data_IF_336255730753
#
_entry.id   IF_336255730753
#
_cell.length_a   1.000
_cell.length_b   1.000
_cell.length_c   1.000
_cell.angle_alpha   90.00
_cell.angle_beta   90.00
_cell.angle_gamma   90.00
#
_symmetry.space_group_name_H-M   'P 1'
#
loop_
_entity.id
_entity.type
_entity.pdbx_description
1 polymer ?
#
# COMPACT_ATOMS: atom_id res chain seq x y z
N UNK A 1 -20.13 -43.87 17.77
CA UNK A 1 -19.56 -43.54 16.72
C UNK A 1 -20.37 -41.69 15.92
N UNK A 2 -19.48 -40.85 16.09
CA UNK A 2 -19.62 -39.82 15.78
C UNK A 2 -20.28 -39.67 13.89
N UNK A 3 -21.36 -39.79 13.47
CA UNK A 3 -21.99 -39.55 12.31
C UNK A 3 -20.86 -38.93 11.45
N UNK A 4 -20.53 -40.17 10.41
CA UNK A 4 -19.99 -39.72 8.89
C UNK A 4 -20.46 -38.27 8.50
N UNK A 5 -19.60 -37.26 8.46
CA UNK A 5 -20.16 -35.95 8.16
C UNK A 5 -20.01 -35.90 6.46
N UNK A 6 -21.15 -35.56 6.02
CA UNK A 6 -21.99 -35.86 4.41
C UNK A 6 -20.73 -34.69 3.69
N UNK A 7 -20.67 -35.12 2.56
CA UNK A 7 -19.53 -34.37 1.39
C UNK A 7 -20.21 -33.07 1.26
N UNK A 8 -21.05 -32.43 1.48
CA UNK A 8 -21.75 -31.02 1.42
C UNK A 8 -21.34 -30.10 2.95
N UNK A 9 -21.11 -30.67 3.78
CA UNK A 9 -20.59 -30.81 5.33
C UNK A 9 -19.47 -30.64 5.57
N UNK A 10 -18.35 -31.47 4.47
CA UNK A 10 -17.23 -31.67 4.54
C UNK A 10 -16.45 -30.40 3.93
N UNK A 11 -17.32 -29.77 2.53
CA UNK A 11 -16.80 -29.49 1.96
C UNK A 11 -17.13 -27.55 2.15
N UNK A 12 -18.06 -27.45 3.21
CA UNK A 12 -18.67 -26.27 3.89
C UNK A 12 -17.69 -25.49 4.97
N UNK A 13 -17.26 -26.72 5.94
CA UNK A 13 -15.98 -27.05 6.69
C UNK A 13 -14.49 -26.49 6.49
N UNK A 14 -14.71 -26.81 4.92
CA UNK A 14 -13.01 -26.79 4.59
C UNK A 14 -13.35 -25.59 4.00
N UNK A 15 -14.10 -24.94 3.43
CA UNK A 15 -14.45 -23.90 3.09
C UNK A 15 -14.23 -22.64 4.14
N UNK A 16 -14.82 -22.39 5.12
CA UNK A 16 -14.71 -22.09 6.39
C UNK A 16 -13.71 -21.71 6.59
N UNK A 17 -12.69 -23.29 6.76
CA UNK A 17 -11.14 -22.85 7.29
C UNK A 17 -10.78 -22.51 6.40
N UNK A 18 -10.29 -22.33 4.79
CA UNK A 18 -9.83 -21.15 3.99
C UNK A 18 -9.92 -19.81 4.23
N UNK A 19 -11.55 -19.48 4.63
CA UNK A 19 -12.08 -18.15 4.84
C UNK A 19 -11.44 -17.50 6.11
N UNK A 20 -11.03 -18.29 7.28
CA UNK A 20 -10.37 -17.98 8.30
C UNK A 20 -8.97 -17.63 8.12
N UNK A 21 -7.96 -18.53 7.15
CA UNK A 21 -6.85 -18.59 6.92
C UNK A 21 -6.55 -17.38 5.73
N UNK A 22 -7.15 -17.15 4.88
CA UNK A 22 -7.39 -16.03 4.07
C UNK A 22 -7.92 -14.90 4.83
N UNK A 23 -8.40 -14.54 6.12
CA UNK A 23 -8.45 -13.26 6.91
C UNK A 23 -6.86 -13.47 7.49
N UNK A 24 -6.55 -14.26 8.28
CA UNK A 24 -5.27 -14.36 8.90
C UNK A 24 -4.60 -13.69 8.20
N UNK A 25 -3.80 -14.02 6.91
CA UNK A 25 -3.04 -13.66 5.94
C UNK A 25 -3.61 -12.43 4.95
N UNK A 26 -4.86 -11.23 5.72
CA UNK A 26 -4.68 -10.62 5.23
C UNK A 26 -3.69 -9.20 5.64
N UNK A 27 -3.33 -9.83 6.42
CA UNK A 27 -2.20 -8.32 7.34
C UNK A 27 -0.77 -8.48 7.05
N UNK A 28 -0.55 -9.98 6.25
CA UNK A 28 0.62 -9.84 6.03
C UNK A 28 1.43 -9.48 4.29
N UNK A 29 -0.59 -9.54 3.43
CA UNK A 29 -0.14 -9.34 2.60
C UNK A 29 0.34 -7.73 2.07
N UNK A 30 1.33 -7.33 1.57
CA UNK A 30 2.29 -6.51 1.38
C UNK A 30 1.52 -5.66 0.02
N UNK A 31 0.76 -5.06 0.62
CA UNK A 31 -0.30 -4.11 -0.43
C UNK A 31 0.46 -3.04 -1.40
N UNK A 32 1.27 -2.93 -1.02
CA UNK A 32 2.38 -1.94 -2.09
C UNK A 32 2.71 -2.75 -3.38
N UNK A 33 2.96 -3.88 -2.90
CA UNK A 33 3.88 -4.93 -4.45
C UNK A 33 2.55 -5.70 -4.80
N UNK A 34 1.62 -5.42 -4.07
CA UNK A 34 0.17 -6.17 -4.91
C UNK A 34 -0.23 -5.70 -6.76
N UNK A 35 -0.30 -6.75 -7.08
CA UNK A 35 -0.56 -5.86 -8.38
C UNK A 35 -1.99 -5.26 -8.68
N UNK A 36 -3.43 -5.25 -7.83
CA UNK A 36 -3.99 -4.46 -7.57
C UNK A 36 -3.86 -2.95 -7.40
N UNK A 37 -2.56 -2.60 -6.83
CA UNK A 37 -2.17 -1.35 -6.44
C UNK A 37 -1.03 -1.16 -7.25
N UNK A 38 -0.41 -1.89 -8.19
CA UNK A 38 0.81 -1.65 -8.93
C UNK A 38 0.62 -0.19 -9.56
N UNK A 39 1.35 0.70 -9.72
CA UNK A 39 1.32 2.35 -10.55
C UNK A 39 1.07 1.44 -12.27
N UNK A 40 0.49 2.31 -12.84
CA UNK A 40 -0.55 2.38 -14.08
C UNK A 40 -0.43 4.16 -14.72
N UNK A 41 0.31 4.27 -15.69
CA UNK A 41 -0.06 5.63 -16.70
C UNK A 41 -1.55 5.71 -17.32
N UNK A 42 -2.04 6.42 -17.76
CA UNK A 42 -3.23 6.37 -18.28
C UNK A 42 -2.51 6.57 -19.86
N UNK A 43 -3.14 5.87 -21.04
CA UNK A 43 -2.69 5.77 -22.33
C UNK A 43 -3.04 6.84 -22.73
N UNK A 44 -4.50 7.36 -22.60
CA UNK A 44 -4.93 8.70 -23.07
C UNK A 44 -4.76 10.33 -22.48
N UNK A 45 -4.89 10.20 -21.15
CA UNK A 45 -4.46 11.36 -20.08
C UNK A 45 -3.00 11.58 -19.68
N UNK A 46 -2.33 10.18 -20.00
CA UNK A 46 -0.86 10.47 -19.66
C UNK A 46 -0.42 10.57 -17.89
N UNK A 47 -1.76 10.60 -17.29
CA UNK A 47 -1.54 10.50 -15.78
C UNK A 47 -1.47 9.73 -14.78
N UNK A 48 -0.40 9.23 -13.63
CA UNK A 48 -0.69 8.09 -13.11
C UNK A 48 -1.41 7.83 -11.83
N UNK A 49 -1.56 6.71 -11.48
CA UNK A 49 -2.73 5.97 -11.25
C UNK A 49 -2.67 4.91 -10.31
N UNK A 50 -3.10 4.27 -9.39
CA UNK A 50 -3.06 2.59 -9.35
C UNK A 50 -3.38 1.76 -10.60
N UNK A 51 -2.95 0.29 -10.73
CA UNK A 51 -3.99 -0.05 -11.62
C UNK A 51 -5.51 -0.16 -11.25
N UNK A 52 -6.19 0.40 -12.36
CA UNK A 52 -7.57 -0.03 -12.68
C UNK A 52 -8.58 0.12 -14.09
N UNK A 53 -9.18 -0.61 -13.35
CA UNK A 53 -10.18 -1.05 -14.79
C UNK A 53 -10.44 0.05 -15.84
N UNK A 54 -11.13 0.84 -15.41
CA UNK A 54 -11.13 2.47 -15.82
C UNK A 54 -10.32 3.57 -15.09
N UNK A 55 -9.71 4.70 -15.99
CA UNK A 55 -8.98 5.89 -15.83
C UNK A 55 -9.74 6.20 -14.71
N UNK A 56 -9.26 6.26 -13.15
CA UNK A 56 -9.96 7.68 -12.02
C UNK A 56 -10.18 8.96 -13.29
N UNK A 57 -9.54 9.44 -14.23
CA UNK A 57 -9.43 10.80 -14.57
C UNK A 57 -10.15 11.18 -15.68
N UNK A 58 -10.43 9.93 -16.31
CA UNK A 58 -11.01 10.34 -17.71
C UNK A 58 -11.88 9.10 -18.39
N UNK A 59 -11.87 8.28 -17.10
CA UNK A 59 -12.57 6.55 -17.57
C UNK A 59 -12.39 5.82 -18.98
N UNK A 60 -11.14 6.41 -18.97
CA UNK A 60 -10.84 5.60 -20.62
C UNK A 60 -10.15 3.96 -19.98
N UNK A 61 -10.36 2.95 -20.94
CA UNK A 61 -10.04 2.15 -20.59
C UNK A 61 -8.64 1.88 -21.31
N UNK A 62 -7.55 1.11 -20.31
CA UNK A 62 -6.20 1.13 -20.78
C UNK A 62 -5.79 -0.12 -22.08
N UNK A 63 -5.34 0.16 -22.85
CA UNK A 63 -4.60 -0.76 -23.63
C UNK A 63 -4.37 -2.27 -23.25
N UNK A 64 -3.56 -2.06 -22.29
CA UNK A 64 -2.97 -2.91 -21.55
C UNK A 64 -3.29 -3.39 -20.07
N UNK A 65 -4.27 -4.35 -20.19
CA UNK A 65 -5.03 -4.51 -18.72
C UNK A 65 -3.70 -5.55 -18.04
N UNK A 66 -3.61 -5.06 -16.37
CA UNK A 66 -3.17 -5.81 -15.78
C UNK A 66 -4.16 -6.55 -14.72
N UNK A 67 -3.47 -7.74 -14.51
CA UNK A 67 -4.58 -8.71 -13.88
C UNK A 67 -3.89 -8.33 -12.57
N UNK A 68 -4.97 -8.12 -11.63
CA UNK A 68 -5.01 -7.64 -10.08
C UNK A 68 -4.82 -8.69 -8.98
N UNK A 69 -4.48 -10.04 -9.38
CA UNK A 69 -4.46 -10.94 -8.59
C UNK A 69 -3.18 -11.80 -8.68
N UNK A 70 -2.59 -11.85 -10.42
CA UNK A 70 -1.73 -12.43 -10.71
C UNK A 70 -0.36 -11.36 -11.79
N UNK A 71 -0.80 -10.15 -11.90
CA UNK A 71 0.02 -9.19 -12.47
C UNK A 71 0.64 -9.53 -14.05
N UNK A 72 0.03 -10.67 -14.40
CA UNK A 72 -0.17 -10.96 -15.89
C UNK A 72 -1.04 -9.75 -17.15
N UNK A 73 -0.51 -9.19 -17.96
CA UNK A 73 -0.83 -8.99 -19.68
C UNK A 73 -1.14 -9.82 -20.14
N UNK A 74 -0.75 -10.63 -20.34
CA UNK A 74 -1.27 -12.07 -21.20
C UNK A 74 -1.72 -13.17 -20.77
N UNK A 75 -2.71 -14.03 -21.19
CA UNK A 75 -3.22 -15.55 -20.81
C UNK A 75 -2.40 -16.06 -21.94
N UNK A 76 -1.77 -17.31 -21.16
CA UNK A 76 -1.07 -17.93 -22.05
C UNK A 76 -1.74 -19.20 -22.18
N UNK A 77 -1.23 -19.67 -23.83
CA UNK A 77 -1.74 -20.66 -24.54
C UNK A 77 -2.46 -22.05 -23.44
N UNK A 78 -1.26 -22.59 -22.48
CA UNK A 78 -1.51 -23.41 -21.24
C UNK A 78 -2.22 -23.05 -20.36
N UNK A 79 -2.45 -22.10 -19.75
CA UNK A 79 -2.67 -21.89 -18.54
C UNK A 79 -4.74 -22.06 -18.58
N UNK A 80 -4.67 -22.72 -17.58
CA UNK A 80 -6.56 -23.32 -16.90
C UNK A 80 -7.37 -21.76 -16.78
N UNK A 81 -7.73 -21.25 -18.33
CA UNK A 81 -8.29 -20.22 -18.24
C UNK A 81 -9.33 -20.60 -18.75
N UNK A 82 -10.92 -19.80 -18.28
CA UNK A 82 -12.22 -20.39 -18.59
C UNK A 82 -12.56 -20.16 -19.76
N UNK A 83 -11.99 -19.22 -20.47
CA UNK A 83 -12.37 -19.26 -22.19
C UNK A 83 -10.66 -19.99 -22.61
N UNK A 84 -10.98 -20.40 -23.50
CA UNK A 84 -10.06 -21.42 -24.09
C UNK A 84 -9.60 -20.56 -25.11
N UNK A 85 -8.17 -20.52 -25.32
CA UNK A 85 -7.58 -20.07 -26.30
C UNK A 85 -6.60 -21.05 -27.14
N UNK A 86 -6.87 -21.54 -28.49
CA UNK A 86 -6.37 -22.19 -29.28
C UNK A 86 -5.49 -21.87 -30.22
N UNK A 87 -4.07 -21.93 -29.37
CA UNK A 87 -2.82 -21.45 -30.68
C UNK A 87 -2.48 -20.42 -30.47
N UNK A 88 -3.39 -19.27 -29.90
CA UNK A 88 -2.82 -17.87 -29.67
C UNK A 88 -2.48 -17.14 -27.63
N UNK A 89 -2.17 -16.44 -27.53
CA UNK A 89 -1.86 -15.64 -26.20
C UNK A 89 -3.27 -14.62 -26.69
N UNK A 90 -3.77 -15.04 -25.77
CA UNK A 90 -4.41 -13.99 -25.15
C UNK A 90 -4.27 -12.53 -24.27
N UNK A 91 -4.51 -11.05 -24.86
CA UNK A 91 -3.66 -9.94 -24.88
C UNK A 91 -4.85 -8.86 -24.47
N UNK A 92 -4.83 -7.95 -24.20
CA UNK A 92 -5.93 -6.34 -24.26
C UNK A 92 -6.90 -6.91 -23.30
N UNK A 93 -8.17 -6.46 -24.11
CA UNK A 93 -9.59 -6.85 -23.53
C UNK A 93 -10.20 -8.08 -23.20
N UNK A 94 -9.15 -9.19 -24.62
CA UNK A 94 -9.64 -10.63 -24.77
C UNK A 94 -9.00 -11.36 -23.61
N UNK A 95 -8.66 -10.82 -22.64
CA UNK A 95 -7.89 -11.45 -21.70
C UNK A 95 -8.17 -11.25 -20.13
N UNK A 96 -9.78 -10.23 -20.85
CA UNK A 96 -9.99 -9.55 -19.13
C UNK A 96 -11.37 -10.58 -18.64
N UNK A 97 -11.65 -11.04 -17.82
CA UNK A 97 -12.86 -12.05 -17.09
C UNK A 97 -13.59 -11.64 -15.98
N UNK A 98 -13.22 -10.25 -15.30
CA UNK A 98 -14.26 -9.56 -14.43
C UNK A 98 -13.37 -8.20 -13.93
N UNK A 99 -13.96 -7.24 -13.51
CA UNK A 99 -13.82 -6.51 -12.83
C UNK A 99 -14.09 -6.29 -11.04
N UNK A 100 -12.97 -6.12 -9.99
CA UNK A 100 -13.32 -6.48 -8.59
C UNK A 100 -14.08 -5.38 -7.86
N UNK A 101 -15.14 -5.68 -7.15
CA UNK A 101 -15.75 -4.16 -6.69
C UNK A 101 -14.99 -3.55 -5.83
N UNK A 102 -14.10 -4.51 -5.03
CA UNK A 102 -12.76 -3.73 -3.97
C UNK A 102 -11.85 -2.87 -4.54
N UNK A 103 -11.44 -3.57 -5.51
CA UNK A 103 -9.49 -2.75 -5.85
C UNK A 103 -10.42 -1.79 -7.44
N UNK A 104 -11.54 -2.41 -8.04
CA UNK A 104 -11.44 -1.49 -9.84
C UNK A 104 -10.60 -1.97 -10.29
N UNK A 105 -9.97 -3.08 -10.02
CA UNK A 105 -9.11 -3.51 -11.25
C UNK A 105 -9.12 -4.75 -11.99
N UNK A 106 -8.74 -4.86 -13.31
CA UNK A 106 -9.29 -6.14 -13.80
C UNK A 106 -8.69 -7.65 -13.64
N UNK A 107 -9.60 -8.54 -13.32
CA UNK A 107 -9.23 -9.61 -13.42
C UNK A 107 -9.01 -10.21 -14.20
N UNK A 108 -7.92 -11.07 -14.64
CA UNK A 108 -8.54 -12.12 -15.70
C UNK A 108 -8.92 -13.21 -15.36
N UNK A 109 -9.65 -14.11 -16.51
CA UNK A 109 -10.39 -15.05 -16.82
C UNK A 109 -9.71 -16.77 -16.89
N UNK A 110 -8.61 -16.06 -16.05
CA UNK A 110 -7.80 -17.29 -15.10
C UNK A 110 -8.97 -18.09 -14.57
N UNK A 111 -8.77 -19.16 -14.39
CA UNK A 111 -10.19 -19.77 -13.05
C UNK A 111 -9.55 -19.78 -12.00
N UNK A 112 -8.23 -20.12 -11.60
CA UNK A 112 -7.57 -19.44 -9.81
C UNK A 112 -8.01 -18.05 -9.84
N UNK A 113 -7.77 -17.11 -10.95
CA UNK A 113 -8.07 -15.63 -10.19
C UNK A 113 -9.27 -15.22 -10.19
N UNK A 114 -10.38 -15.71 -11.04
CA UNK A 114 -11.77 -15.35 -10.74
C UNK A 114 -12.20 -15.75 -9.52
N UNK A 115 -11.62 -17.09 -9.40
CA UNK A 115 -12.37 -17.42 -7.79
C UNK A 115 -11.43 -17.19 -6.54
N UNK A 116 -10.83 -16.51 -6.96
CA UNK A 116 -9.86 -16.35 -5.55
C UNK A 116 -9.68 -14.65 -5.41
N UNK A 117 -9.38 -13.91 -6.43
CA UNK A 117 -9.78 -12.41 -6.08
C UNK A 117 -10.46 -11.51 -5.18
N UNK A 118 -11.82 -11.72 -5.57
CA UNK A 118 -12.24 -11.33 -4.44
C UNK A 118 -12.74 -11.41 -3.20
N UNK A 119 -12.55 -12.80 -2.72
CA UNK A 119 -12.17 -13.40 -1.46
C UNK A 119 -10.97 -12.95 -0.72
N UNK A 120 -10.19 -12.41 -1.26
CA UNK A 120 -8.68 -12.30 -1.09
C UNK A 120 -7.87 -10.98 -1.36
N UNK A 121 -8.98 -10.19 -1.50
CA UNK A 121 -9.31 -8.84 -2.47
C UNK A 121 -7.72 -7.75 -1.00
N UNK A 122 -6.73 -7.49 -1.66
CA UNK A 122 -6.24 -6.62 -0.14
C UNK A 122 -7.14 -5.30 0.10
N UNK A 123 -7.37 -4.78 -0.83
CA UNK A 123 -8.44 -3.86 -0.89
C UNK A 123 -10.03 -3.46 -0.47
N UNK A 124 -10.23 -5.09 0.67
CA UNK A 124 -11.73 -5.11 0.78
C UNK A 124 -11.95 -4.01 1.51
N UNK A 125 -11.50 -3.81 2.26
CA UNK A 125 -12.05 -2.52 3.40
C UNK A 125 -10.83 -1.48 3.71
N UNK A 126 -10.08 -0.96 2.49
CA UNK A 126 -9.16 -0.14 2.15
C UNK A 126 -9.85 1.50 1.87
N UNK A 127 -9.90 1.92 3.57
CA UNK A 127 -10.36 3.32 3.61
C UNK A 127 -9.41 3.52 4.19
N UNK A 128 -8.75 5.42 3.29
CA UNK A 128 -7.85 5.83 4.02
C UNK A 128 -8.14 6.74 5.81
N UNK A 129 -7.38 6.41 6.46
CA UNK A 129 -7.68 6.52 7.90
C UNK A 129 -7.67 8.33 7.98
N UNK A 130 -6.98 9.10 7.27
CA UNK A 130 -6.94 10.91 7.25
C UNK A 130 -7.96 11.64 6.36
N UNK A 131 -8.42 11.00 5.24
CA UNK A 131 -8.98 11.46 4.21
C UNK A 131 -10.41 10.96 4.21
N UNK A 132 -10.54 9.59 4.95
CA UNK A 132 -11.81 8.57 4.87
C UNK A 132 -12.70 8.40 3.86
N UNK A 133 -11.34 8.43 2.35
CA UNK A 133 -12.04 8.29 0.82
C UNK A 133 -11.61 6.93 0.77
N UNK A 134 -12.55 6.27 0.22
CA UNK A 134 -12.37 4.73 -0.39
C UNK A 134 -11.62 4.64 -1.83
N UNK A 135 -11.36 3.78 -1.81
CA UNK A 135 -10.79 3.33 -3.41
C UNK A 135 -11.52 3.65 -4.47
N UNK A 136 -12.70 4.05 -4.35
CA UNK A 136 -13.21 4.75 -5.59
C UNK A 136 -12.71 5.98 -5.50
N UNK A 137 -12.87 6.71 -4.39
CA UNK A 137 -12.90 8.25 -4.37
C UNK A 137 -11.54 8.91 -4.76
N UNK A 138 -10.44 7.92 -4.85
CA UNK A 138 -9.26 8.59 -5.49
C UNK A 138 -8.53 7.65 -6.52
N UNK A 139 -7.72 8.47 -6.86
CA UNK A 139 -6.53 7.67 -7.94
C UNK A 139 -5.67 6.58 -7.92
N UNK A 140 -5.19 7.40 -6.72
CA UNK A 140 -3.88 6.80 -6.03
C UNK A 140 -3.79 5.69 -5.43
N UNK A 141 -2.24 5.45 -5.79
CA UNK A 141 -2.44 4.26 -4.75
C UNK A 141 -2.59 3.96 -3.52
N UNK A 142 -2.95 2.68 -2.59
CA UNK A 142 -3.16 2.74 -1.05
C UNK A 142 -2.09 2.27 -0.41
N UNK A 143 -1.49 2.47 0.53
CA UNK A 143 -0.20 1.61 1.69
C UNK A 143 -0.96 1.53 3.37
N UNK A 144 -0.30 0.39 3.79
CA UNK A 144 -0.03 0.40 5.23
C UNK A 144 0.63 1.16 5.78
N UNK A 145 0.56 1.59 7.02
CA UNK A 145 1.53 2.40 7.85
C UNK A 145 2.14 1.39 8.56
N UNK A 146 3.24 1.50 8.63
CA UNK A 146 4.63 0.89 9.07
C UNK A 146 4.29 0.56 10.72
N UNK A 147 3.50 1.75 11.55
CA UNK A 147 3.53 1.80 12.54
C UNK A 147 2.17 1.85 13.27
N UNK A 148 0.89 1.89 12.52
CA UNK A 148 -0.39 1.78 13.49
C UNK A 148 -0.93 0.97 11.97
N UNK A 149 -0.86 0.53 11.12
CA UNK A 149 -0.98 -0.65 9.93
C UNK A 149 -2.37 -0.38 9.31
N UNK A 150 -3.08 1.14 9.13
CA UNK A 150 -3.89 1.63 9.03
C UNK A 150 -3.62 2.13 7.69
N UNK A 151 -4.99 1.87 6.48
CA UNK A 151 -4.77 2.38 5.53
C UNK A 151 -4.56 3.92 5.20
N UNK A 152 -3.74 4.10 4.20
CA UNK A 152 -3.17 5.57 4.01
C UNK A 152 -3.71 5.80 2.33
N UNK A 153 -4.05 6.77 1.62
CA UNK A 153 -3.55 7.15 0.30
C UNK A 153 -2.25 7.83 -0.06
N UNK A 154 -1.98 7.76 -1.42
CA UNK A 154 -0.50 7.88 -1.62
C UNK A 154 -0.45 9.36 -1.52
N UNK A 155 -1.28 10.07 -1.23
CA UNK A 155 -1.68 11.89 -0.81
C UNK A 155 -0.83 11.90 0.84
N UNK A 156 -1.39 11.30 1.40
CA UNK A 156 -1.34 11.27 3.38
C UNK A 156 -0.69 10.25 3.85
N UNK A 157 0.22 9.44 2.99
CA UNK A 157 0.92 8.13 3.56
C UNK A 157 1.86 8.95 4.06
N UNK A 158 2.48 10.27 3.55
CA UNK A 158 4.01 10.94 4.35
C UNK A 158 3.70 11.71 5.70
N UNK A 159 2.80 12.37 5.58
CA UNK A 159 2.34 13.14 6.85
C UNK A 159 1.68 12.07 7.85
N UNK A 160 0.83 10.91 7.72
CA UNK A 160 0.78 10.01 8.48
C UNK A 160 2.17 9.72 9.32
N UNK A 161 2.67 8.90 7.88
CA UNK A 161 4.07 8.28 8.92
C UNK A 161 4.83 9.60 9.70
N UNK A 162 5.01 10.64 9.55
CA UNK A 162 6.02 11.28 10.12
C UNK A 162 5.14 11.44 11.09
N UNK A 163 4.29 11.63 12.01
CA UNK A 163 3.32 12.37 13.04
C UNK A 163 3.01 10.57 13.68
N UNK A 164 3.04 9.41 12.94
CA UNK A 164 2.16 8.43 13.74
C UNK A 164 2.78 7.74 14.71
N UNK A 165 4.39 7.60 14.86
CA UNK A 165 5.10 7.14 16.01
C UNK A 165 4.87 8.52 17.01
N UNK A 166 4.05 9.75 17.33
CA UNK A 166 4.05 10.26 18.40
C UNK A 166 2.75 9.67 18.99
N UNK A 167 2.92 9.89 20.53
CA UNK A 167 1.57 9.76 21.21
C UNK A 167 0.98 11.09 21.75
N UNK A 168 -0.16 11.07 21.49
CA UNK A 168 -0.55 12.63 22.09
C UNK A 168 -0.74 12.61 23.52
N UNK A 169 -0.63 11.26 23.97
CA UNK A 169 -0.93 11.96 25.65
C UNK A 169 -0.06 12.28 26.40
N UNK A 170 -0.03 13.42 26.74
CA UNK A 170 0.84 13.55 27.46
C UNK A 170 0.99 13.05 28.52
N UNK A 171 0.16 12.41 29.40
CA UNK A 171 0.55 12.01 30.69
C UNK A 171 1.20 10.39 30.84
N UNK A 172 1.32 9.61 29.41
CA UNK A 172 1.70 8.47 29.41
C UNK A 172 0.74 7.39 30.43
N UNK A 173 0.04 7.67 30.71
CA UNK A 173 -0.98 6.83 32.02
C UNK A 173 -1.49 5.66 31.46
N UNK A 174 -1.20 4.62 32.16
CA UNK A 174 -2.06 3.40 31.97
C UNK A 174 -3.76 3.87 31.68
N UNK A 175 -4.46 3.46 30.43
CA UNK A 175 -5.36 3.97 30.18
C UNK A 175 -6.75 2.49 31.36
N UNK A 176 -6.10 1.80 32.09
CA UNK A 176 -6.71 1.07 32.84
C UNK A 176 -6.57 1.47 33.66
N UNK A 177 -5.53 1.61 34.29
CA UNK A 177 -5.66 1.69 36.22
C UNK A 177 -5.07 3.30 36.26
N UNK A 178 -4.40 3.69 35.69
CA UNK A 178 -3.83 5.26 35.85
C UNK A 178 -2.70 5.56 36.27
N UNK A 179 -1.81 4.12 36.24
CA UNK A 179 -0.46 4.08 36.40
C UNK A 179 0.69 4.43 35.63
N UNK A 180 1.76 4.28 35.67
CA UNK A 180 2.66 5.06 34.35
C UNK A 180 2.50 3.61 33.24
N UNK A 181 2.33 4.13 31.81
CA UNK A 181 2.26 2.76 31.17
C UNK A 181 3.82 2.61 30.14
N UNK A 182 4.17 1.49 30.12
CA UNK A 182 5.49 0.51 29.69
C UNK A 182 5.12 0.42 28.11
N UNK A 183 4.12 0.07 27.89
CA UNK A 183 3.77 -0.56 26.62
C UNK A 183 2.52 0.57 25.64
N UNK A 184 3.29 0.86 24.55
CA UNK A 184 2.04 1.60 24.09
C UNK A 184 1.90 1.26 22.39
N UNK A 185 0.49 1.65 22.15
CA UNK A 185 -0.07 1.42 21.32
C UNK A 185 0.07 2.58 20.06
N UNK A 186 0.57 1.98 18.96
CA UNK A 186 0.67 3.27 17.90
C UNK A 186 -1.04 2.98 17.08
N UNK A 187 -1.70 2.54 17.22
CA UNK A 187 -2.85 2.03 16.28
C UNK A 187 -4.00 3.13 17.36
N UNK A 188 -4.10 2.99 18.61
CA UNK A 188 -4.76 3.03 19.63
C UNK A 188 -4.35 4.37 19.94
N UNK A 189 -3.22 4.85 19.82
CA UNK A 189 -2.52 5.54 20.55
C UNK A 189 -3.14 5.71 22.35
N UNK A 190 -2.68 5.26 22.90
CA UNK A 190 -2.79 4.43 24.06
C UNK A 190 -1.72 3.73 24.94
N UNK A 191 -1.73 4.32 25.99
CA UNK A 191 -0.68 3.53 26.73
C UNK A 191 -1.17 2.17 28.09
N UNK A 192 -0.59 1.30 27.86
CA UNK A 192 -1.03 0.44 28.97
C UNK A 192 0.10 -0.26 30.27
N UNK A 193 0.34 -0.64 31.20
CA UNK A 193 1.14 -0.95 32.30
C UNK A 193 1.33 -2.29 31.56
N UNK A 194 2.61 -2.84 32.40
CA UNK A 194 2.86 -4.12 32.16
C UNK A 194 1.94 -5.39 32.46
N UNK A 195 1.46 -5.14 33.24
CA UNK A 195 0.20 -6.24 33.77
C UNK A 195 -1.02 -6.06 33.06
N UNK A 196 -1.78 -4.89 32.56
CA UNK A 196 -2.66 -4.52 31.56
C UNK A 196 -2.59 -4.60 30.26
N UNK A 197 -1.10 -4.81 29.98
CA UNK A 197 -0.86 -5.28 28.16
C UNK A 197 -0.88 -6.99 28.47
N UNK A 198 -0.40 -7.49 29.27
CA UNK A 198 -0.47 -9.01 29.26
C UNK A 198 -1.85 -10.00 29.84
N UNK A 199 -2.85 -8.97 30.32
CA UNK A 199 -4.01 -9.44 31.43
C UNK A 199 -4.72 -9.93 30.45
N UNK A 200 -4.76 -9.79 29.07
CA UNK A 200 -6.17 -10.08 28.22
C UNK A 200 -5.95 -10.81 26.77
N UNK A 201 -6.57 -12.12 27.34
CA UNK A 201 -7.14 -12.96 25.72
C UNK A 201 -6.47 -13.33 25.13
N UNK A 202 -5.42 -12.66 24.58
CA UNK A 202 -4.41 -13.06 23.21
C UNK A 202 -2.97 -14.39 23.64
N UNK A 203 -3.61 -15.34 22.94
CA UNK A 203 -2.04 -15.82 23.10
C UNK A 203 -0.92 -15.16 22.96
N UNK A 204 0.12 -15.17 23.66
CA UNK A 204 1.59 -14.42 23.36
C UNK A 204 2.59 -15.08 23.24
N UNK A 205 2.73 -14.67 21.61
CA UNK A 205 3.76 -15.86 21.23
C UNK A 205 5.62 -15.58 22.07
N UNK A 206 6.06 -16.46 22.58
CA UNK A 206 7.33 -16.13 23.41
C UNK A 206 8.13 -15.57 22.52
N UNK A 207 8.44 -13.87 23.02
CA UNK A 207 9.78 -13.08 22.10
C UNK A 207 9.03 -12.55 21.74
N UNK A 208 7.45 -12.03 21.52
CA UNK A 208 6.83 -10.91 21.00
C UNK A 208 6.34 -10.00 21.79
N UNK A 209 6.18 -8.38 21.40
CA UNK A 209 5.90 -7.76 21.86
C UNK A 209 4.03 -8.23 22.29
N UNK A 210 3.56 -7.61 23.66
CA UNK A 210 2.69 -7.69 24.19
C UNK A 210 1.43 -7.18 23.56
N UNK A 211 -0.04 -7.93 22.49
CA UNK A 211 -0.91 -7.45 22.16
C UNK A 211 -1.59 -5.86 23.14
N UNK A 212 -1.99 -5.16 21.80
CA UNK A 212 -2.40 -4.06 22.62
C UNK A 212 -4.02 -5.00 22.87
N UNK A 213 -4.80 -4.27 24.19
CA UNK A 213 -5.97 -5.20 24.75
C UNK A 213 -7.20 -4.52 24.12
N UNK A 214 -6.80 -3.63 23.57
CA UNK A 214 -8.17 -2.87 23.06
C UNK A 214 -8.56 -3.15 21.62
N UNK A 215 -7.37 -3.35 20.87
CA UNK A 215 -7.36 -3.65 19.08
C UNK A 215 -6.67 -4.90 19.16
N UNK A 216 -5.56 -5.77 19.50
CA UNK A 216 -4.66 -6.73 19.34
C UNK A 216 -3.56 -6.49 18.43
N UNK A 217 -3.55 -5.26 18.14
CA UNK A 217 -2.20 -4.46 17.85
C UNK A 217 -1.07 -5.12 18.46
N UNK A 218 0.54 -5.16 17.92
CA UNK A 218 1.31 -5.15 19.13
C UNK A 218 1.61 -4.07 19.26
N UNK A 219 2.03 -3.59 20.28
CA UNK A 219 2.45 -2.59 21.42
C UNK A 219 4.22 -2.29 21.24
N UNK A 220 4.68 -1.53 21.78
CA UNK A 220 5.94 -0.79 21.66
C UNK A 220 5.97 -0.48 22.62
N UNK A 221 7.24 -0.77 22.91
CA UNK A 221 8.01 -0.06 24.62
C UNK A 221 7.75 1.30 24.41
N UNK A 222 7.33 2.16 25.50
CA UNK A 222 7.06 3.33 25.79
C UNK A 222 8.19 4.15 25.46
N UNK A 223 9.68 4.01 26.26
CA UNK A 223 10.84 4.07 25.98
C UNK A 223 11.45 4.30 24.74
N UNK A 224 11.10 3.21 23.76
CA UNK A 224 11.55 3.35 22.51
C UNK A 224 11.13 3.90 21.31
N UNK A 225 9.66 4.64 21.19
CA UNK A 225 9.53 5.72 20.96
C UNK A 225 10.01 7.25 21.53
N UNK A 226 11.05 7.40 20.37
CA UNK A 226 11.77 9.02 20.18
C UNK A 226 10.58 9.63 20.37
N UNK A 227 10.71 10.52 21.88
CA UNK A 227 9.50 11.19 22.76
C UNK A 227 10.49 12.57 22.79
N UNK A 228 10.44 13.13 21.47
CA UNK A 228 10.68 14.29 21.25
C UNK A 228 9.95 15.48 22.08
N UNK A 229 10.07 15.79 23.40
CA UNK A 229 8.84 16.51 23.95
C UNK A 229 9.47 17.69 23.55
N UNK A 230 9.93 18.16 21.98
CA UNK A 230 9.94 19.70 21.34
C UNK A 230 8.67 19.33 20.43
N UNK A 231 7.77 19.90 20.71
CA UNK A 231 6.24 20.86 19.59
C UNK A 231 7.43 21.06 18.68
N UNK A 232 7.19 21.04 17.61
CA UNK A 232 7.57 21.45 15.85
C UNK A 232 8.00 23.56 15.94
N UNK A 233 8.74 23.71 16.70
CA UNK A 233 9.38 25.07 16.22
C UNK A 233 10.96 24.67 16.23
N UNK A 234 11.60 25.18 15.36
CA UNK A 234 13.12 25.05 15.01
C UNK A 234 13.28 24.10 14.50
N UNK A 235 13.35 23.87 13.33
CA UNK A 235 14.29 22.89 12.58
C UNK A 235 14.85 23.70 11.73
N UNK A 236 15.80 24.26 12.22
CA UNK A 236 17.39 24.65 11.64
C UNK A 236 17.91 23.63 11.27
N UNK A 237 18.61 24.04 9.80
CA UNK A 237 19.22 23.08 9.47
C UNK A 237 20.14 22.13 9.51
N UNK A 238 20.46 21.05 10.11
CA UNK A 238 21.50 20.42 10.41
C UNK A 238 21.08 18.47 10.14
N UNK A 239 19.79 18.31 10.93
CA UNK A 239 19.19 16.88 10.78
C UNK A 239 18.25 16.35 9.49
N UNK A 240 18.68 17.21 8.36
CA UNK A 240 18.33 16.01 7.04
C UNK A 240 19.12 15.17 6.74
N UNK A 241 20.05 15.10 7.39
CA UNK A 241 21.72 13.72 6.53
C UNK A 241 21.04 12.53 6.76
N UNK A 242 20.87 12.53 8.03
CA UNK A 242 20.41 11.05 8.94
C UNK A 242 19.56 9.98 8.24
N UNK A 243 18.56 10.55 7.68
CA UNK A 243 17.20 10.44 7.76
C UNK A 243 17.02 9.56 5.93
N UNK A 244 17.24 10.41 5.65
CA UNK A 244 17.87 10.28 3.66
C UNK A 244 18.73 8.96 3.58
N UNK A 245 19.77 9.12 3.97
CA UNK A 245 20.80 7.80 4.68
C UNK A 245 20.19 6.15 4.71
N UNK A 246 18.84 6.25 5.42
CA UNK A 246 18.46 4.98 6.18
C UNK A 246 17.20 4.23 4.84
N UNK A 247 16.92 5.59 4.12
CA UNK A 247 15.91 5.14 3.57
C UNK A 247 16.54 4.55 1.77
N UNK A 248 17.75 5.41 1.45
CA UNK A 248 18.45 5.01 0.19
C UNK A 248 18.85 2.88 0.52
N UNK A 249 19.16 3.14 1.33
CA UNK A 249 20.24 1.64 1.42
C UNK A 249 19.30 0.25 1.38
N UNK A 250 17.50 0.70 2.10
CA UNK A 250 16.43 -0.57 1.81
C UNK A 250 16.06 -0.47 0.34
N UNK A 251 16.07 0.90 -0.11
CA UNK A 251 15.44 0.44 -1.31
C UNK A 251 16.70 0.00 -3.06
N UNK A 252 17.77 0.22 -2.50
CA UNK A 252 18.72 -0.82 -3.48
C UNK A 252 19.17 -1.86 -3.36
N UNK A 253 18.82 -2.50 -2.00
CA UNK A 253 19.04 -3.96 -1.43
C UNK A 253 17.96 -4.84 -2.30
N UNK A 254 16.70 -3.94 -3.08
CA UNK A 254 15.35 -4.83 -3.50
C UNK A 254 15.60 -5.08 -4.84
N UNK A 255 16.06 -3.56 -5.08
CA UNK A 255 16.28 -3.96 -7.03
C UNK A 255 16.83 -4.74 -7.22
N UNK A 256 17.98 -5.15 -6.70
CA UNK A 256 19.38 -6.35 -7.03
C UNK A 256 18.35 -7.34 -7.19
N UNK A 257 17.40 -7.82 -7.08
CA UNK A 257 17.02 -9.38 -7.04
C UNK A 257 16.09 -9.53 -8.50
N UNK A 258 15.83 -8.97 -9.14
CA UNK A 258 14.99 -9.15 -10.18
C UNK A 258 15.60 -8.88 -11.92
N UNK A 259 17.19 -9.79 -11.78
CA UNK A 259 17.76 -9.61 -13.41
C UNK A 259 18.34 -10.39 -13.66
N UNK A 260 17.77 -12.11 -13.64
CA UNK A 260 18.17 -12.98 -13.70
C UNK A 260 18.46 -13.33 -15.42
N UNK A 261 19.95 -12.73 -15.56
CA UNK A 261 20.16 -13.31 -16.89
C UNK A 261 22.04 -13.43 -17.24
N UNK A 262 22.27 -14.71 -17.10
CA UNK A 262 23.38 -15.51 -17.55
C UNK A 262 24.21 -14.37 -18.58
N UNK A 263 25.55 -14.09 -18.37
CA UNK A 263 26.64 -14.40 -18.97
C UNK A 263 28.21 -13.54 -18.43
N UNK A 264 29.19 -14.68 -17.72
CA UNK A 264 30.75 -14.47 -18.42
C UNK A 264 31.37 -13.28 -17.65
N UNK A 265 32.09 -13.32 -16.90
CA UNK A 265 33.64 -12.60 -17.06
C UNK A 265 34.09 -11.53 -16.94
N UNK A 266 33.97 -10.69 -15.80
CA UNK A 266 35.75 -10.49 -15.53
C UNK A 266 35.63 -9.12 -13.78
N UNK A 267 36.37 -9.55 -13.26
CA UNK A 267 36.80 -8.43 -11.66
C UNK A 267 37.25 -7.47 -12.11
N UNK A 268 36.56 -6.47 -11.46
CA UNK A 268 37.62 -5.39 -11.05
C UNK A 268 37.07 -4.48 -9.84
N UNK A 269 37.73 -4.68 -8.77
CA UNK A 269 37.85 -3.94 -7.86
C UNK A 269 37.09 -2.39 -7.61
N UNK A 270 36.76 -1.88 -6.27
CA UNK A 270 36.56 -0.87 -5.72
C UNK A 270 37.61 -0.13 -5.63
N UNK A 271 37.37 1.13 -5.88
CA UNK A 271 38.12 2.11 -5.41
C UNK A 271 37.13 3.05 -4.75
N UNK A 272 36.87 3.63 -3.64
CA UNK A 272 35.90 4.62 -2.52
C UNK A 272 37.20 6.03 -3.09
N UNK A 273 36.72 7.04 -3.24
CA UNK A 273 37.09 8.36 -2.83
C UNK A 273 35.98 9.66 -2.52
N UNK A 274 35.95 9.70 -1.20
CA UNK A 274 35.44 11.09 -1.24
C UNK A 274 36.81 12.06 -1.29
N UNK A 275 35.78 13.19 -2.10
CA UNK A 275 36.72 14.45 -1.54
C UNK A 275 35.82 15.85 -1.84
N UNK A 276 35.15 16.32 -0.80
CA UNK A 276 34.95 17.85 -0.74
C UNK A 276 35.42 18.97 -0.57
N UNK A 277 35.65 19.85 -1.08
CA UNK A 277 36.33 21.41 -0.92
C UNK A 277 35.32 22.32 -1.60
N UNK A 278 35.24 22.72 -0.59
CA UNK A 278 34.30 24.44 -1.26
C UNK A 278 35.28 25.49 -1.33
N UNK A 279 34.67 26.57 -2.04
CA UNK A 279 35.50 28.04 -1.78
C UNK A 279 35.41 28.46 -3.55
N UNK A 280 34.38 29.14 -3.65
CA UNK A 280 34.49 30.35 -4.37
C UNK A 280 34.26 31.26 -5.89
N UNK A 281 33.51 31.77 -5.90
CA UNK A 281 33.03 33.08 -6.50
C UNK A 281 33.43 33.16 -8.20
N UNK A 282 32.84 33.51 -8.80
CA UNK A 282 32.71 34.89 -9.56
C UNK A 282 31.61 34.60 -11.13
N UNK A 283 30.68 35.61 -10.65
CA UNK A 283 30.06 36.99 -11.42
C UNK A 283 29.96 36.43 -13.28
N UNK A 284 29.01 36.66 -13.70
CA UNK A 284 28.59 36.95 -15.12
C UNK A 284 26.82 37.06 -15.50
N UNK A 285 26.12 37.79 -15.15
CA UNK A 285 25.58 38.71 -15.79
C UNK A 285 25.04 38.45 -17.53
N UNK A 286 23.85 37.98 -17.51
CA UNK A 286 23.10 38.45 -18.47
C UNK A 286 21.50 38.54 -18.53
N UNK A 287 21.26 39.74 -18.55
CA UNK A 287 19.70 40.37 -18.94
C UNK A 287 18.96 39.40 -20.35
N UNK A 288 17.61 39.88 -20.07
CA UNK A 288 16.71 39.71 -21.36
C UNK A 288 15.78 38.91 -21.27
N UNK A 289 14.42 38.78 -20.64
CA UNK A 289 13.55 39.85 -20.93
C UNK A 289 12.46 39.27 -21.76
N UNK A 290 10.94 39.69 -21.34
CA UNK A 290 9.89 39.94 -21.85
C UNK A 290 9.16 39.01 -22.46
N UNK A 291 8.08 38.26 -22.13
CA UNK A 291 6.79 38.96 -22.44
C UNK A 291 5.70 38.47 -21.93
N UNK A 292 4.24 38.58 -21.34
CA UNK A 292 3.27 38.62 -21.34
C UNK A 292 2.68 37.88 -22.27
N UNK A 293 1.50 37.07 -21.85
CA UNK A 293 0.31 36.92 -22.53
C UNK A 293 -1.00 36.25 -22.18
N UNK A 294 -1.77 37.14 -21.52
CA UNK A 294 -3.25 36.63 -20.79
C UNK A 294 -4.26 35.86 -21.47
N UNK A 295 -4.59 35.02 -21.35
CA UNK A 295 -6.07 34.61 -22.01
C UNK A 295 -7.20 33.66 -20.90
N UNK A 296 -7.94 34.65 -20.20
CA UNK A 296 -9.65 34.35 -20.39
C UNK A 296 -10.24 32.92 -19.68
N UNK A 297 -11.09 33.13 -18.59
CA UNK A 297 -12.39 32.35 -17.96
C UNK A 297 -13.34 31.98 -18.45
N UNK A 298 -14.10 30.85 -17.83
CA UNK A 298 -15.20 30.75 -17.88
C UNK A 298 -16.05 30.49 -18.95
N UNK A 299 -17.56 30.02 -19.12
CA UNK A 299 -17.83 28.37 -18.84
C UNK A 299 -19.17 27.90 -19.61
N UNK A 300 -18.78 26.50 -19.34
CA UNK A 300 -20.39 25.81 -20.73
C UNK A 300 -20.82 24.47 -19.78
N UNK A 301 -21.86 24.56 -19.01
CA UNK A 301 -22.83 23.46 -18.40
C UNK A 301 -23.40 22.92 -19.70
N UNK A 302 -23.21 21.46 -19.86
CA UNK A 302 -24.29 20.77 -19.88
C UNK A 302 -24.46 19.38 -19.75
N UNK A 303 -25.76 19.03 -19.00
CA UNK A 303 -26.09 18.21 -18.64
C UNK A 303 -26.68 16.94 -19.92
N UNK A 304 -26.21 15.66 -19.59
CA UNK A 304 -27.05 14.98 -20.74
C UNK A 304 -27.34 13.67 -19.82
N UNK A 305 -29.15 13.53 -20.23
CA UNK A 305 -29.84 12.69 -18.69
C UNK A 305 -29.84 10.90 -19.38
N UNK A 306 -30.28 10.59 -18.58
CA UNK A 306 -30.84 8.74 -18.43
C UNK A 306 -31.47 8.54 -19.98
N UNK A 307 -31.01 7.59 -20.40
CA UNK A 307 -31.84 6.34 -21.20
C UNK A 307 -31.71 4.78 -20.60
N UNK A 308 -32.72 4.37 -19.81
CA UNK A 308 -33.38 3.33 -19.11
C UNK A 308 -33.66 2.81 -20.57
N UNK A 309 -33.54 1.05 -20.49
CA UNK A 309 -34.47 0.60 -21.31
C UNK A 309 -34.74 -1.06 -20.78
N UNK A 310 -36.13 -1.17 -20.63
CA UNK A 310 -36.51 -2.37 -20.12
C UNK A 310 -35.68 -3.12 -21.32
#
# INVERSE_FOLDING_TARGET
MPKKKTGARKKAESRKEREKQIRANREHVDVAKHPCNSNMECDKCQRKQKNRAFCYFCNSVQKLPICAQCGKTKCMKSSDCVIKHPGVHSTGMAMVGAVCDFCEAWVCHGRKCLSTHACACPLTDADCIECDRSVWDHGGRIFRCSFCQNFLCEDDQFEHQASCQVLQAETFKCVSCNRLGQHSCLRCKACYCDDHAKSKVFKQEKGKAPPCPKCGHETQETKDLSMSSESHLNITAEHTHGILSTMEIKYSLESSSQLGCRSSHKSVTLVSCFAFTLLSSSSQTSSMGFKSGDCAATPCFQAYHLVLFS
#
